data_IF_998477377736
#
_entry.id   IF_998477377736
#
_cell.length_a   1.000
_cell.length_b   1.000
_cell.length_c   1.000
_cell.angle_alpha   90.00
_cell.angle_beta   90.00
_cell.angle_gamma   90.00
#
_symmetry.space_group_name_H-M   'P 1'
#
loop_
_entity.id
_entity.type
_entity.pdbx_description
1 polymer ?
#
# COMPACT_ATOMS: atom_id res chain seq x y z
N UNK A 1 -10.50 26.92 3.89
CA UNK A 1 -10.22 25.19 3.42
C UNK A 1 -11.40 25.01 2.25
N UNK A 2 -11.61 25.11 1.30
CA UNK A 2 -12.57 24.40 0.36
C UNK A 2 -13.17 23.38 0.86
N UNK A 3 -14.52 23.20 0.57
CA UNK A 3 -15.55 22.07 1.35
C UNK A 3 -16.09 21.32 0.26
N UNK A 4 -15.99 22.34 -0.88
CA UNK A 4 -16.86 22.10 -2.35
C UNK A 4 -16.13 22.39 -3.29
N UNK A 5 -16.03 21.61 -5.01
CA UNK A 5 -15.15 22.65 -6.52
C UNK A 5 -15.81 23.39 -5.71
N UNK A 6 -14.81 24.39 -6.40
CA UNK A 6 -14.78 25.77 -6.70
C UNK A 6 -13.84 26.48 -8.46
N UNK A 7 -14.03 27.48 -8.46
CA UNK A 7 -13.37 28.03 -9.59
C UNK A 7 -13.11 29.29 -9.28
N UNK A 8 -11.85 29.97 -9.50
CA UNK A 8 -11.11 31.05 -8.33
C UNK A 8 -10.19 32.09 -9.07
N UNK A 9 -10.88 33.11 -9.37
CA UNK A 9 -10.12 34.01 -10.24
C UNK A 9 -9.33 35.59 -9.66
N UNK A 10 -8.34 36.40 -10.62
CA UNK A 10 -7.68 37.06 -9.72
C UNK A 10 -8.01 37.87 -8.41
N UNK A 11 -9.40 38.21 -8.51
CA UNK A 11 -9.89 38.63 -7.33
C UNK A 11 -10.26 37.69 -6.33
N UNK A 12 -10.46 36.90 -6.26
CA UNK A 12 -10.17 35.91 -5.20
C UNK A 12 -9.21 35.45 -4.76
N UNK A 13 -8.49 36.01 -5.27
CA UNK A 13 -6.73 35.58 -5.20
C UNK A 13 -5.57 36.88 -4.75
N UNK A 14 -6.16 37.56 -4.19
CA UNK A 14 -5.59 38.31 -3.88
C UNK A 14 -4.68 39.01 -5.08
N UNK A 15 -5.45 39.28 -6.03
CA UNK A 15 -5.16 40.09 -7.70
C UNK A 15 -3.74 39.40 -8.04
N UNK A 16 -3.27 38.59 -7.86
CA UNK A 16 -2.51 37.06 -8.66
C UNK A 16 -3.21 36.86 -10.15
N UNK A 17 -2.19 37.04 -11.22
CA UNK A 17 -3.18 36.75 -11.94
C UNK A 17 -3.09 35.34 -12.35
N UNK A 18 -3.89 34.49 -12.26
CA UNK A 18 -3.80 33.30 -12.66
C UNK A 18 -5.64 32.80 -12.01
N UNK A 19 -5.78 31.66 -12.40
CA UNK A 19 -6.95 31.18 -12.20
C UNK A 19 -7.29 29.84 -11.70
N UNK A 20 -7.53 29.45 -10.54
CA UNK A 20 -7.72 27.94 -10.08
C UNK A 20 -8.47 27.05 -9.69
N UNK A 21 -8.54 26.22 -9.94
CA UNK A 21 -9.91 25.01 -10.44
C UNK A 21 -9.50 23.95 -9.22
N UNK A 22 -10.42 24.37 -8.03
CA UNK A 22 -10.49 23.78 -6.89
C UNK A 22 -11.28 22.57 -6.58
N UNK A 23 -10.66 21.25 -6.39
CA UNK A 23 -11.55 20.13 -5.95
C UNK A 23 -10.94 19.70 -4.37
N UNK A 24 -11.71 19.61 -3.71
CA UNK A 24 -11.61 19.05 -2.10
C UNK A 24 -11.33 17.84 -2.27
N UNK A 25 -10.99 16.91 -0.83
CA UNK A 25 -11.28 15.52 -1.22
C UNK A 25 -13.02 15.74 -1.12
N UNK A 26 -13.23 14.84 -1.33
CA UNK A 26 -14.98 14.08 -1.28
C UNK A 26 -15.17 12.85 -0.70
N UNK A 27 -15.43 12.96 0.97
CA UNK A 27 -15.41 11.79 1.56
C UNK A 27 -16.87 11.08 0.98
N UNK A 28 -16.51 9.90 1.56
CA UNK A 28 -18.55 8.71 0.68
C UNK A 28 -19.57 9.58 1.56
N UNK A 29 -18.77 9.55 2.78
CA UNK A 29 -20.07 10.16 3.85
C UNK A 29 -20.22 11.83 3.65
N UNK A 30 -19.69 12.36 3.07
CA UNK A 30 -20.22 13.51 2.60
C UNK A 30 -20.57 13.85 1.52
N UNK A 31 -20.79 12.50 0.52
CA UNK A 31 -21.27 12.69 -0.37
C UNK A 31 -22.76 12.21 -0.91
N UNK A 32 -22.77 10.64 0.40
CA UNK A 32 -24.45 10.11 0.87
C UNK A 32 -25.26 11.67 2.12
N UNK A 33 -24.75 12.32 2.31
CA UNK A 33 -24.97 13.42 3.17
C UNK A 33 -25.70 14.20 2.23
N UNK A 34 -24.76 14.65 1.20
CA UNK A 34 -25.67 15.67 -0.33
C UNK A 34 -26.26 14.88 -1.05
N UNK A 35 -26.21 14.12 -1.37
CA UNK A 35 -27.09 13.36 -2.94
C UNK A 35 -28.24 12.84 -2.31
N UNK A 36 -28.86 12.76 -1.33
CA UNK A 36 -29.88 12.33 -0.67
C UNK A 36 -30.05 11.04 -1.77
N UNK A 37 -28.98 10.12 -1.79
CA UNK A 37 -29.21 8.82 -2.84
C UNK A 37 -29.29 7.64 -1.93
N UNK A 38 -30.44 6.88 -2.18
CA UNK A 38 -30.52 5.66 -1.61
C UNK A 38 -29.27 4.62 -1.73
N UNK A 39 -29.11 3.92 -0.81
CA UNK A 39 -27.68 2.64 -0.38
C UNK A 39 -27.45 2.24 -1.83
N UNK A 40 -26.95 2.46 -2.53
CA UNK A 40 -26.79 2.38 -4.34
C UNK A 40 -25.11 1.86 -4.14
N UNK A 41 -25.02 1.16 -5.48
CA UNK A 41 -23.36 0.19 -5.03
C UNK A 41 -22.81 1.54 -5.55
N UNK A 42 -21.78 1.74 -4.52
CA UNK A 42 -20.52 2.81 -4.38
C UNK A 42 -19.89 2.79 -6.05
N UNK A 43 -19.51 2.00 -6.21
CA UNK A 43 -18.92 2.13 -7.68
C UNK A 43 -19.61 3.06 -8.50
N UNK A 44 -21.12 2.44 -9.31
CA UNK A 44 -21.92 3.73 -9.57
C UNK A 44 -21.50 5.27 -8.89
N UNK A 45 -22.05 5.48 -7.91
CA UNK A 45 -21.99 6.88 -7.00
C UNK A 45 -20.83 7.92 -7.60
N UNK A 46 -19.27 6.71 -7.55
CA UNK A 46 -17.99 7.59 -8.47
C UNK A 46 -18.34 7.94 -9.63
N UNK A 47 -18.74 7.19 -10.52
CA UNK A 47 -19.11 7.27 -11.90
C UNK A 47 -19.95 8.66 -12.37
N UNK A 48 -20.89 8.48 -11.38
CA UNK A 48 -21.77 9.28 -11.67
C UNK A 48 -21.10 10.99 -11.01
N UNK A 49 -20.27 11.20 -10.40
CA UNK A 49 -19.43 11.83 -9.38
C UNK A 49 -18.35 12.76 -10.38
N UNK A 50 -18.02 11.76 -11.17
CA UNK A 50 -16.61 11.67 -11.68
C UNK A 50 -17.10 12.38 -13.17
N UNK A 51 -18.31 11.86 -13.68
CA UNK A 51 -18.94 12.67 -14.73
C UNK A 51 -19.68 13.93 -14.47
N UNK A 52 -19.88 14.22 -13.42
CA UNK A 52 -20.44 15.32 -12.98
C UNK A 52 -19.08 16.83 -12.93
N UNK A 53 -18.49 16.14 -12.44
CA UNK A 53 -16.99 17.14 -12.04
C UNK A 53 -16.54 17.25 -13.32
N UNK A 54 -16.21 16.15 -14.44
CA UNK A 54 -15.45 16.08 -15.23
C UNK A 54 -16.43 17.78 -15.99
N UNK A 55 -17.59 16.93 -16.18
CA UNK A 55 -18.30 18.47 -16.57
C UNK A 55 -18.38 19.42 -16.52
N UNK A 56 -18.10 20.05 -15.29
CA UNK A 56 -18.24 20.95 -14.04
C UNK A 56 -16.59 21.37 -14.57
N UNK A 57 -15.41 20.84 -14.41
CA UNK A 57 -14.45 21.65 -14.94
C UNK A 57 -14.22 22.11 -16.31
N UNK A 58 -14.76 21.42 -17.06
CA UNK A 58 -14.71 21.20 -18.49
C UNK A 58 -15.31 22.88 -18.83
N UNK A 59 -16.25 23.41 -18.35
CA UNK A 59 -17.23 24.10 -18.27
C UNK A 59 -16.42 25.73 -17.96
N UNK A 60 -15.44 25.36 -16.81
CA UNK A 60 -14.62 26.46 -15.96
C UNK A 60 -13.63 26.54 -16.80
N UNK A 61 -12.72 25.35 -17.89
CA UNK A 61 -11.73 25.63 -18.41
C UNK A 61 -12.16 26.55 -19.87
N UNK A 62 -13.79 26.29 -19.74
CA UNK A 62 -14.39 26.92 -21.57
C UNK A 62 -14.37 28.39 -20.94
N UNK A 63 -14.96 29.03 -19.74
CA UNK A 63 -15.03 30.21 -19.12
C UNK A 63 -13.39 31.12 -18.93
N UNK A 64 -12.59 30.43 -18.65
CA UNK A 64 -11.79 30.92 -18.19
C UNK A 64 -10.78 31.98 -18.97
N UNK A 65 -10.39 32.99 -18.37
CA UNK A 65 -9.87 34.40 -19.57
C UNK A 65 -8.44 33.38 -19.83
N UNK A 66 -8.48 33.31 -21.18
CA UNK A 66 -7.39 32.43 -21.39
C UNK A 66 -5.82 33.25 -22.08
N UNK A 67 -6.04 34.49 -21.38
CA UNK A 67 -4.66 34.84 -21.40
C UNK A 67 -4.05 34.97 -19.80
N UNK A 68 -4.63 33.92 -19.14
CA UNK A 68 -4.15 34.04 -17.54
C UNK A 68 -3.92 32.34 -17.47
N UNK A 69 -2.97 31.88 -16.61
CA UNK A 69 -2.52 30.42 -16.38
C UNK A 69 -3.52 30.02 -15.70
N UNK A 70 -4.21 28.66 -15.84
CA UNK A 70 -4.97 27.68 -15.15
C UNK A 70 -4.37 26.94 -14.71
N UNK A 71 -4.48 26.68 -13.22
CA UNK A 71 -3.92 25.61 -12.61
C UNK A 71 -5.22 25.18 -11.61
N UNK A 72 -5.09 23.32 -11.89
CA UNK A 72 -5.70 22.51 -11.18
C UNK A 72 -5.06 21.82 -10.08
N UNK A 73 -6.13 22.19 -9.04
CA UNK A 73 -5.63 21.30 -8.00
C UNK A 73 -6.86 20.48 -7.17
N UNK A 74 -6.42 19.56 -7.08
CA UNK A 74 -7.44 18.28 -6.77
C UNK A 74 -6.46 16.84 -5.68
N UNK A 75 -7.12 16.65 -4.94
CA UNK A 75 -7.37 15.68 -3.82
C UNK A 75 -7.73 14.74 -4.06
N UNK A 76 -7.18 13.96 -5.05
CA UNK A 76 -8.11 12.25 -5.59
C UNK A 76 -7.35 11.45 -5.99
N UNK A 77 -7.40 10.25 -6.45
CA UNK A 77 -6.87 9.54 -7.51
C UNK A 77 -6.74 9.77 -8.94
N UNK A 78 -6.51 9.54 -9.70
CA UNK A 78 -5.92 9.70 -11.06
C UNK A 78 -5.85 8.26 -11.70
N UNK A 79 -6.40 8.43 -12.94
CA UNK A 79 -5.84 7.26 -13.68
C UNK A 79 -5.00 7.16 -14.13
N UNK A 80 -3.96 6.28 -13.80
CA UNK A 80 -2.73 5.68 -14.64
C UNK A 80 -1.56 6.67 -13.17
N UNK A 81 -2.11 6.62 -11.63
CA UNK A 81 -0.95 6.86 -11.22
C UNK A 81 -0.71 5.65 -10.56
N UNK A 82 0.64 6.04 -10.01
CA UNK A 82 1.01 4.46 -9.60
C UNK A 82 0.82 5.10 -7.55
N UNK A 83 0.42 3.85 -7.22
CA UNK A 83 0.40 4.03 -5.69
C UNK A 83 1.71 2.26 -5.11
N UNK A 84 1.92 3.59 -3.51
CA UNK A 84 3.04 3.08 -2.99
C UNK A 84 2.46 1.84 -2.58
N UNK A 85 3.49 1.26 -1.36
CA UNK A 85 3.39 0.29 -0.74
C UNK A 85 2.26 0.20 0.40
N UNK A 86 1.71 1.64 0.32
CA UNK A 86 0.58 1.75 1.38
C UNK A 86 -0.57 1.04 1.28
N UNK A 87 -0.46 0.67 2.09
CA UNK A 87 -1.96 -0.30 2.14
C UNK A 87 -3.22 0.34 2.12
N UNK A 88 -3.23 1.93 2.45
CA UNK A 88 -4.53 2.37 2.97
C UNK A 88 -5.31 2.94 1.29
N UNK A 89 -4.35 3.33 0.82
CA UNK A 89 -4.90 3.44 -0.63
C UNK A 89 -5.42 2.27 -1.68
N UNK A 90 -4.59 1.18 -1.05
CA UNK A 90 -4.84 -0.07 -2.11
C UNK A 90 -6.31 -0.70 -1.85
N UNK A 91 -7.27 0.13 -0.91
CA UNK A 91 -8.58 -0.96 -0.05
C UNK A 91 -9.67 -0.61 -1.21
N UNK A 92 -9.23 0.41 -2.23
CA UNK A 92 -10.90 0.68 -2.58
C UNK A 92 -11.58 1.32 -2.71
N UNK A 93 -12.80 2.40 -3.61
CA UNK A 93 -13.69 2.92 -3.40
C UNK A 93 -13.71 4.31 -2.97
N UNK A 94 -12.39 4.77 -3.73
CA UNK A 94 -12.21 6.24 -3.89
C UNK A 94 -12.75 6.83 -5.37
N UNK A 95 -12.84 8.15 -5.79
CA UNK A 95 -13.23 8.73 -6.75
C UNK A 95 -11.80 8.64 -7.62
N UNK A 96 -11.91 8.20 -8.61
CA UNK A 96 -10.30 8.32 -9.54
C UNK A 96 -11.00 9.34 -10.59
N UNK A 97 -9.88 9.65 -10.89
CA UNK A 97 -10.71 11.30 -12.09
C UNK A 97 -9.49 10.57 -13.28
N UNK A 98 -10.49 11.04 -14.54
CA UNK A 98 -10.09 10.44 -15.69
C UNK A 98 -8.15 11.17 -16.64
N UNK A 99 -7.70 10.72 -16.83
CA UNK A 99 -6.32 10.96 -16.98
C UNK A 99 -6.47 11.90 -18.31
N UNK A 100 -7.56 12.22 -19.11
CA UNK A 100 -8.07 13.67 -20.05
C UNK A 100 -7.95 14.80 -19.33
N UNK A 101 -9.04 14.56 -18.82
CA UNK A 101 -9.53 15.72 -17.58
C UNK A 101 -8.19 16.42 -16.88
N UNK A 102 -7.36 15.97 -16.24
CA UNK A 102 -5.88 16.50 -15.84
C UNK A 102 -4.60 16.59 -16.74
N UNK A 103 -4.58 15.74 -17.93
CA UNK A 103 -4.17 16.77 -18.77
C UNK A 103 -4.67 17.41 -20.60
N UNK A 104 -5.79 18.34 -19.98
CA UNK A 104 -5.91 19.32 -20.64
C UNK A 104 -5.00 20.27 -21.14
N UNK A 105 -5.08 20.14 -22.25
CA UNK A 105 -3.43 21.26 -22.52
C UNK A 105 -4.32 22.81 -22.72
N UNK A 106 -5.41 22.92 -21.79
CA UNK A 106 -5.70 24.53 -21.56
C UNK A 106 -5.26 24.75 -20.33
N UNK A 107 -4.94 23.49 -19.59
CA UNK A 107 -4.47 24.10 -17.96
C UNK A 107 -2.74 23.88 -17.99
N UNK A 108 -2.31 24.89 -16.96
CA UNK A 108 -0.81 25.32 -16.87
C UNK A 108 0.16 24.32 -16.00
N UNK A 109 -1.18 24.21 -14.98
CA UNK A 109 -0.11 23.13 -13.93
C UNK A 109 -1.51 22.66 -12.97
N UNK A 110 -1.36 21.42 -13.07
CA UNK A 110 -1.97 19.99 -12.10
C UNK A 110 -1.26 19.90 -10.76
N UNK A 111 -1.92 19.86 -9.68
CA UNK A 111 -1.31 19.95 -8.48
C UNK A 111 -2.43 19.02 -7.84
N UNK A 112 -1.71 17.62 -7.70
CA UNK A 112 -2.49 17.09 -7.32
C UNK A 112 -1.97 16.44 -5.34
N UNK A 113 -2.93 15.91 -4.88
CA UNK A 113 -2.67 14.99 -3.56
C UNK A 113 -3.20 14.26 -3.36
N UNK A 114 -3.16 13.06 -2.25
CA UNK A 114 -4.03 12.03 -1.75
C UNK A 114 -3.06 10.62 -1.59
N UNK A 115 -1.95 11.09 -3.09
CA UNK A 115 -0.92 9.55 -2.94
C UNK A 115 0.41 10.05 -2.64
N UNK A 116 0.92 9.44 -1.70
CA UNK A 116 2.34 9.18 -1.19
C UNK A 116 3.29 9.30 -1.94
N UNK A 117 3.51 8.67 -2.81
CA UNK A 117 4.34 8.44 -3.79
C UNK A 117 4.68 9.38 -4.80
N UNK A 118 5.90 10.07 -5.23
CA UNK A 118 6.11 11.08 -5.69
C UNK A 118 5.56 10.66 -7.31
N UNK A 119 5.36 11.38 -8.12
CA UNK A 119 5.08 11.33 -9.14
C UNK A 119 4.73 12.33 -10.57
N UNK A 120 5.18 12.68 -11.64
CA UNK A 120 4.47 13.15 -12.63
C UNK A 120 3.57 12.26 -13.87
N UNK A 121 2.07 12.51 -13.67
CA UNK A 121 1.35 11.73 -14.72
C UNK A 121 1.49 12.36 -16.36
N UNK A 122 2.36 13.15 -16.61
CA UNK A 122 2.42 13.83 -17.98
C UNK A 122 3.93 14.13 -17.72
N UNK A 123 4.66 13.24 -17.77
CA UNK A 123 6.12 13.73 -17.73
C UNK A 123 6.71 13.97 -19.06
N UNK A 124 7.17 15.22 -19.61
CA UNK A 124 7.60 15.98 -20.97
C UNK A 124 6.78 16.56 -21.64
N UNK A 125 5.23 16.45 -21.25
CA UNK A 125 4.09 16.78 -21.61
C UNK A 125 3.41 18.02 -21.00
N UNK A 126 2.86 19.01 -21.56
CA UNK A 126 1.99 19.86 -21.17
C UNK A 126 0.43 19.62 -20.55
N UNK A 127 0.13 19.92 -19.84
CA UNK A 127 0.60 20.45 -18.52
C UNK A 127 0.86 19.28 -17.69
N UNK A 128 2.45 19.95 -16.73
CA UNK A 128 2.93 18.96 -15.84
C UNK A 128 1.25 18.39 -14.54
N UNK A 129 1.75 16.98 -14.17
CA UNK A 129 0.46 16.57 -13.69
C UNK A 129 1.37 15.95 -12.46
N UNK A 130 1.49 16.67 -11.44
CA UNK A 130 2.53 16.50 -10.26
C UNK A 130 1.29 15.71 -8.82
N UNK A 131 2.17 14.28 -8.54
CA UNK A 131 1.59 14.69 -7.39
C UNK A 131 3.02 14.70 -6.54
N UNK A 132 3.20 15.23 -5.78
CA UNK A 132 4.64 15.73 -4.73
C UNK A 132 4.48 14.88 -3.96
N UNK A 133 3.76 13.67 -3.78
CA UNK A 133 4.25 12.91 -2.39
C UNK A 133 3.94 13.42 -1.20
N UNK A 134 4.16 12.31 0.04
CA UNK A 134 4.49 13.00 1.02
C UNK A 134 5.52 13.86 1.45
N UNK A 135 5.83 14.46 2.89
CA UNK A 135 6.97 14.81 2.96
C UNK A 135 7.72 14.10 3.86
N UNK A 136 6.91 13.21 4.53
CA UNK A 136 8.05 12.24 5.57
C UNK A 136 6.87 10.88 5.00
N UNK A 137 7.72 9.57 5.76
CA UNK A 137 7.10 8.52 5.65
C UNK A 137 6.45 8.05 6.35
N UNK A 138 5.06 7.70 6.12
CA UNK A 138 3.59 7.41 6.77
C UNK A 138 3.98 5.90 7.02
N UNK A 139 4.44 4.62 6.44
CA UNK A 139 4.90 3.30 6.98
C UNK A 139 5.86 2.77 6.30
N UNK A 140 5.99 1.83 6.74
CA UNK A 140 7.18 0.52 5.91
C UNK A 140 7.25 0.53 4.96
N UNK A 141 5.69 0.51 4.00
CA UNK A 141 5.74 0.82 2.89
C UNK A 141 6.50 1.97 2.07
N UNK A 142 6.26 2.74 2.58
CA UNK A 142 7.17 4.23 1.45
C UNK A 142 8.81 3.96 2.17
N UNK A 143 9.41 2.91 3.17
CA UNK A 143 10.87 2.51 3.51
C UNK A 143 12.20 3.25 2.36
N UNK A 144 11.72 2.84 1.51
CA UNK A 144 12.11 3.46 -0.19
C UNK A 144 12.04 4.01 -0.64
N UNK A 145 11.18 4.62 -0.41
CA UNK A 145 11.23 6.48 -1.22
C UNK A 145 11.82 7.39 -1.00
N UNK A 146 11.35 8.11 -1.72
CA UNK A 146 12.44 9.79 -1.66
C UNK A 146 11.24 10.72 -1.68
N UNK A 147 11.14 11.83 -0.50
CA UNK A 147 10.51 12.39 -0.23
C UNK A 147 11.02 13.94 -0.95
N UNK A 148 10.33 14.76 -1.68
CA UNK A 148 10.44 15.78 -2.12
C UNK A 148 8.97 16.91 -1.50
N UNK A 149 9.76 18.40 -2.11
CA UNK A 149 8.54 19.48 -2.17
C UNK A 149 8.72 20.12 -3.40
N UNK A 150 7.35 20.80 -3.98
CA UNK A 150 7.62 21.01 -5.46
C UNK A 150 7.54 22.82 -5.52
N UNK A 151 8.41 22.91 -6.26
CA UNK A 151 8.90 24.50 -6.89
C UNK A 151 7.51 24.36 -7.96
N UNK A 152 6.74 25.07 -8.24
CA UNK A 152 6.42 25.21 -9.97
C UNK A 152 6.51 26.79 -10.50
N UNK A 153 6.80 27.10 -11.52
CA UNK A 153 7.19 28.22 -12.21
C UNK A 153 5.95 28.12 -13.15
N UNK A 154 4.73 28.61 -12.95
CA UNK A 154 3.23 28.82 -14.01
C UNK A 154 3.22 29.95 -14.56
N UNK A 155 3.10 29.87 -16.35
CA UNK A 155 2.92 30.77 -17.01
C UNK A 155 2.11 30.49 -17.78
N UNK A 156 1.16 30.96 -18.81
CA UNK A 156 0.29 30.29 -19.65
C UNK A 156 1.31 29.57 -20.50
N UNK A 157 0.49 28.54 -21.04
CA UNK A 157 1.15 28.11 -21.92
C UNK A 157 2.75 27.57 -21.60
N UNK A 158 3.02 27.53 -19.98
CA UNK A 158 4.57 27.08 -19.92
C UNK A 158 4.68 26.96 -18.07
N UNK A 159 5.41 25.96 -17.85
CA UNK A 159 5.31 25.22 -16.62
C UNK A 159 7.14 24.93 -16.29
N UNK A 160 7.43 25.26 -15.21
CA UNK A 160 8.74 24.48 -15.00
C UNK A 160 8.53 24.12 -13.98
N UNK A 161 8.51 23.06 -13.75
CA UNK A 161 8.70 22.29 -12.19
C UNK A 161 10.17 21.81 -12.01
N UNK A 162 10.73 22.10 -10.80
CA UNK A 162 11.86 21.33 -9.98
C UNK A 162 11.35 20.75 -8.63
N UNK A 163 11.42 19.66 -8.46
CA UNK A 163 11.81 18.64 -7.50
C UNK A 163 12.70 18.97 -6.76
N UNK A 164 12.44 19.21 -5.15
CA UNK A 164 13.40 19.87 -4.30
C UNK A 164 13.05 18.87 -3.21
N UNK A 165 14.27 17.37 -3.18
CA UNK A 165 14.44 16.18 -2.20
C UNK A 165 14.72 16.67 -1.06
N UNK A 166 14.06 16.12 -0.02
CA UNK A 166 13.70 16.44 1.31
C UNK A 166 15.07 15.83 2.02
N UNK A 167 15.98 16.61 2.45
CA UNK A 167 17.46 15.59 3.46
C UNK A 167 16.80 15.81 5.39
N UNK A 168 17.33 15.19 5.47
CA UNK A 168 17.45 14.60 6.94
C UNK A 168 16.19 14.30 7.65
N UNK A 169 15.46 13.65 6.58
CA UNK A 169 13.95 13.23 6.93
C UNK A 169 14.54 11.65 7.43
N UNK A 170 13.47 11.35 9.01
CA UNK A 170 13.76 10.12 9.02
C UNK A 170 13.88 8.92 8.81
N UNK A 171 15.51 8.52 8.75
CA UNK A 171 15.81 7.27 8.22
C UNK A 171 14.24 5.62 8.60
N UNK A 172 13.97 5.22 7.79
CA UNK A 172 12.88 3.89 7.88
C UNK A 172 14.04 2.29 7.54
N UNK A 173 14.26 1.84 8.37
CA UNK A 173 15.05 0.40 8.19
C UNK A 173 13.52 -0.60 8.24
N UNK A 174 13.57 -0.93 6.60
CA UNK A 174 12.66 -2.21 6.77
C UNK A 174 13.24 -3.65 6.61
N UNK A 175 13.93 -4.61 6.96
CA UNK A 175 14.35 -5.81 7.12
C UNK A 175 13.75 -7.16 7.57
N UNK A 176 14.00 -7.90 6.52
CA UNK A 176 12.80 -9.09 6.48
C UNK A 176 14.40 -10.31 6.53
N UNK A 177 14.34 -11.17 7.46
CA UNK A 177 14.57 -12.46 7.47
C UNK A 177 14.47 -13.77 7.98
N UNK A 178 14.53 -14.58 7.17
CA UNK A 178 14.33 -16.21 7.60
C UNK A 178 15.09 -17.03 8.18
N UNK A 179 14.86 -17.11 9.21
CA UNK A 179 16.05 -18.24 9.76
C UNK A 179 16.81 -19.41 9.28
N UNK A 180 17.70 -19.83 9.04
CA UNK A 180 17.85 -20.81 8.38
C UNK A 180 18.40 -22.37 9.39
N UNK A 181 19.16 -21.68 10.75
CA UNK A 181 18.77 -22.61 11.36
C UNK A 181 18.61 -21.92 12.98
N UNK A 182 18.54 -23.32 14.38
CA UNK A 182 18.03 -22.82 15.19
C UNK A 182 19.63 -22.20 16.17
N UNK A 183 20.72 -22.31 15.68
CA UNK A 183 21.92 -22.17 16.20
C UNK A 183 22.63 -20.98 15.69
N UNK A 184 22.69 -19.69 16.57
CA UNK A 184 22.82 -18.24 16.35
C UNK A 184 22.06 -17.60 16.05
N UNK A 185 20.90 -17.75 16.12
CA UNK A 185 19.89 -17.05 16.27
C UNK A 185 20.28 -15.27 16.02
N UNK A 186 20.70 -15.16 17.43
CA UNK A 186 20.82 -13.88 17.47
C UNK A 186 22.15 -13.19 16.54
N UNK A 187 23.15 -13.68 16.16
CA UNK A 187 23.57 -13.18 14.89
C UNK A 187 23.10 -13.00 13.66
N UNK A 188 22.20 -14.00 13.49
CA UNK A 188 21.49 -14.15 11.92
C UNK A 188 20.68 -12.75 11.76
N UNK A 189 20.03 -12.30 12.96
CA UNK A 189 18.97 -11.05 13.53
C UNK A 189 19.97 -9.94 13.47
N UNK A 190 21.26 -9.86 13.51
CA UNK A 190 22.17 -8.76 13.57
C UNK A 190 22.73 -8.41 12.02
N UNK A 191 22.96 -9.51 11.73
CA UNK A 191 23.66 -9.78 10.24
C UNK A 191 22.51 -9.13 9.36
N UNK A 192 20.60 -9.51 8.97
CA UNK A 192 19.64 -8.91 8.59
C UNK A 192 19.92 -7.20 9.02
N UNK A 193 20.55 -6.69 9.80
CA UNK A 193 20.40 -5.46 10.46
C UNK A 193 21.52 -4.51 9.94
N UNK A 194 21.55 -3.02 9.45
CA UNK A 194 22.22 -2.18 9.45
C UNK A 194 23.38 -2.50 10.64
N UNK A 195 24.52 -1.70 10.79
CA UNK A 195 25.40 -1.27 11.91
C UNK A 195 24.89 -0.66 12.86
N UNK A 196 24.82 -0.58 14.63
CA UNK A 196 23.97 0.04 15.23
C UNK A 196 24.14 1.51 15.24
N UNK A 197 25.00 2.09 14.52
CA UNK A 197 25.50 3.36 14.29
C UNK A 197 24.63 3.72 13.10
N UNK A 198 23.78 3.19 12.23
CA UNK A 198 22.85 3.45 11.41
C UNK A 198 21.47 3.25 11.82
N UNK A 199 21.63 2.81 12.81
CA UNK A 199 19.95 2.87 13.34
C UNK A 199 19.18 4.31 14.14
N UNK A 200 20.26 4.87 14.68
CA UNK A 200 20.14 5.88 15.64
C UNK A 200 19.21 6.65 15.03
N UNK A 201 17.92 7.33 15.50
CA UNK A 201 16.67 7.48 14.90
C UNK A 201 16.61 7.18 13.84
N UNK A 202 16.48 6.21 13.63
CA UNK A 202 15.60 5.54 12.35
C UNK A 202 14.83 4.68 13.25
N UNK A 203 13.77 4.75 12.59
CA UNK A 203 12.04 3.89 12.56
C UNK A 203 12.46 2.47 11.80
N UNK A 204 12.70 1.50 12.90
CA UNK A 204 13.32 -0.13 12.09
C UNK A 204 12.35 -0.90 12.63
N UNK A 205 11.66 -1.58 11.56
CA UNK A 205 11.21 -2.47 11.32
C UNK A 205 11.91 -3.96 11.10
N UNK A 206 12.34 -5.11 11.84
CA UNK A 206 12.41 -6.63 11.49
C UNK A 206 11.50 -7.53 11.70
N UNK A 207 11.10 -7.83 10.40
CA UNK A 207 10.41 -9.46 10.24
C UNK A 207 11.16 -10.44 10.28
N UNK A 208 11.34 -11.27 11.00
CA UNK A 208 11.69 -12.70 11.47
C UNK A 208 10.66 -13.51 10.94
N UNK A 209 10.86 -14.97 10.13
CA UNK A 209 10.23 -15.93 9.69
C UNK A 209 11.23 -17.27 10.66
N UNK A 210 10.32 -17.83 10.81
CA UNK A 210 11.14 -19.31 11.62
C UNK A 210 10.50 -20.69 11.68
N UNK A 211 10.48 -21.21 11.94
CA UNK A 211 9.84 -22.69 12.32
C UNK A 211 9.36 -22.42 13.84
N UNK A 212 8.44 -22.67 13.95
CA UNK A 212 7.74 -22.43 15.53
C UNK A 212 8.65 -22.87 16.67
N UNK A 213 9.28 -24.05 16.52
CA UNK A 213 9.75 -24.59 17.64
C UNK A 213 11.06 -23.74 17.69
N UNK A 214 11.56 -22.86 17.21
CA UNK A 214 12.39 -22.18 17.14
C UNK A 214 12.41 -21.08 17.69
N UNK A 215 10.84 -20.46 18.56
CA UNK A 215 10.48 -19.58 19.31
C UNK A 215 11.51 -19.29 20.52
N UNK A 216 11.79 -20.21 21.26
CA UNK A 216 12.77 -20.20 22.26
C UNK A 216 14.25 -19.96 22.18
N UNK A 217 14.84 -19.83 20.83
CA UNK A 217 16.10 -19.32 20.44
C UNK A 217 16.06 -17.71 20.03
N UNK A 218 15.33 -17.47 20.16
CA UNK A 218 15.06 -15.45 19.75
C UNK A 218 15.31 -15.39 20.93
N UNK A 219 16.45 -14.59 21.64
CA UNK A 219 17.29 -13.45 22.29
C UNK A 219 16.42 -12.07 21.61
N UNK A 220 15.23 -11.82 22.12
CA UNK A 220 14.68 -10.35 21.99
C UNK A 220 15.63 -9.17 22.94
N UNK A 221 15.74 -9.84 24.09
CA UNK A 221 16.73 -8.58 24.62
C UNK A 221 17.63 -8.03 23.89
N UNK A 222 18.70 -9.06 23.06
CA UNK A 222 20.01 -8.55 22.82
C UNK A 222 19.53 -8.56 21.13
N UNK A 223 18.32 -8.06 20.80
CA UNK A 223 18.44 -7.63 19.25
C UNK A 223 17.70 -6.31 19.78
N UNK A 224 16.80 -6.16 20.55
CA UNK A 224 16.51 -4.86 21.34
C UNK A 224 17.60 -3.72 21.64
N UNK A 225 18.34 -4.64 21.88
CA UNK A 225 19.86 -4.03 22.88
C UNK A 225 20.80 -3.55 21.87
N UNK A 226 20.80 -4.05 20.35
CA UNK A 226 21.36 -3.87 19.19
C UNK A 226 20.53 -2.61 19.05
N UNK A 227 19.61 -2.38 19.05
CA UNK A 227 18.92 -1.24 18.22
C UNK A 227 18.54 -0.29 18.99
N UNK A 228 18.84 0.03 19.95
CA UNK A 228 18.82 0.82 21.40
C UNK A 228 18.93 2.15 20.89
N UNK A 229 19.58 2.50 19.91
CA UNK A 229 19.48 3.88 19.52
C UNK A 229 18.36 4.39 18.53
N UNK A 230 17.86 3.11 17.88
CA UNK A 230 16.62 3.50 17.01
C UNK A 230 15.34 4.41 17.53
N UNK A 231 15.11 5.17 16.93
CA UNK A 231 13.97 6.06 17.71
C UNK A 231 12.68 4.94 17.99
N UNK A 232 12.14 4.08 17.04
CA UNK A 232 11.33 2.92 17.26
C UNK A 232 11.92 1.73 16.84
N UNK A 233 11.67 0.87 17.46
CA UNK A 233 11.86 -0.71 17.01
C UNK A 233 10.66 -1.83 16.92
N UNK A 234 10.31 -2.12 15.85
CA UNK A 234 9.29 -3.45 15.57
C UNK A 234 10.40 -4.31 15.01
N UNK A 235 9.83 -5.54 16.74
CA UNK A 235 10.63 -6.67 16.00
C UNK A 235 8.93 -7.98 15.35
N UNK A 236 8.63 -8.37 14.07
CA UNK A 236 7.55 -8.94 13.61
C UNK A 236 7.81 -10.30 13.36
N UNK A 237 7.68 -11.28 14.61
CA UNK A 237 7.56 -12.85 14.34
C UNK A 237 6.29 -13.32 13.66
N UNK A 238 7.19 -13.86 12.77
CA UNK A 238 6.32 -14.66 11.75
C UNK A 238 6.73 -16.21 11.85
N UNK A 239 5.75 -17.05 12.99
CA UNK A 239 6.36 -18.55 13.12
C UNK A 239 5.68 -19.44 12.30
N UNK A 240 6.37 -20.02 11.36
CA UNK A 240 5.61 -21.17 10.30
C UNK A 240 5.08 -22.13 10.95
N UNK A 241 4.01 -22.52 10.99
CA UNK A 241 3.59 -23.89 11.31
C UNK A 241 3.86 -24.83 10.22
N UNK A 242 4.45 -25.88 10.31
CA UNK A 242 4.13 -27.06 9.08
C UNK A 242 2.70 -27.07 9.03
N UNK A 243 2.09 -26.74 7.88
CA UNK A 243 0.77 -26.82 7.77
C UNK A 243 -0.10 -28.09 8.33
N UNK A 244 -1.15 -28.05 8.86
CA UNK A 244 -2.02 -28.92 9.29
C UNK A 244 -2.59 -29.75 7.75
N UNK A 245 -2.16 -30.81 8.06
CA UNK A 245 -2.87 -31.39 6.82
C UNK A 245 -4.16 -30.69 6.12
N UNK A 246 -3.83 -30.29 5.02
CA UNK A 246 -4.65 -29.44 4.38
C UNK A 246 -5.84 -30.82 3.38
N UNK A 247 -7.19 -30.97 3.70
CA UNK A 247 -7.62 -32.34 2.93
C UNK A 247 -7.63 -31.65 1.39
N UNK A 248 -7.44 -32.43 0.65
CA UNK A 248 -7.71 -31.71 -0.86
C UNK A 248 -9.33 -31.19 -1.30
N UNK A 249 -9.22 -30.39 -2.25
CA UNK A 249 -10.59 -29.38 -1.87
C UNK A 249 -11.49 -30.44 -2.24
N UNK A 250 -12.79 -30.69 -1.97
CA UNK A 250 -13.90 -30.88 -2.37
C UNK A 250 -14.13 -31.90 -1.15
N UNK A 251 -12.93 -32.46 -0.49
CA UNK A 251 -12.87 -33.63 0.44
C UNK A 251 -14.00 -32.76 1.88
N UNK A 252 -14.50 -33.55 2.75
CA UNK A 252 -14.71 -33.57 4.22
C UNK A 252 -14.60 -35.05 5.03
N UNK A 253 -14.02 -34.35 6.25
CA UNK A 253 -13.43 -35.38 7.38
C UNK A 253 -14.26 -36.38 7.04
N UNK A 254 -15.48 -36.32 6.86
CA UNK A 254 -16.50 -37.62 7.72
C UNK A 254 -16.47 -38.57 6.30
N UNK A 255 -16.28 -37.98 4.50
CA UNK A 255 -16.38 -38.60 3.75
C UNK A 255 -14.98 -39.57 3.22
N UNK A 256 -13.83 -39.62 4.08
CA UNK A 256 -12.74 -40.36 4.22
C UNK A 256 -12.71 -41.35 5.08
N UNK A 257 -12.12 -42.65 4.78
CA UNK A 257 -11.81 -43.77 5.51
C UNK A 257 -10.88 -43.41 6.66
N UNK A 258 -10.50 -44.09 7.77
CA UNK A 258 -9.65 -43.51 8.54
C UNK A 258 -8.47 -44.46 8.01
N UNK A 259 -7.93 -45.33 6.71
CA UNK A 259 -6.77 -45.78 5.81
C UNK A 259 -6.52 -43.85 5.37
N UNK A 260 -7.59 -43.66 4.92
CA UNK A 260 -7.27 -42.40 4.04
C UNK A 260 -6.83 -41.38 4.50
N UNK A 261 -7.41 -41.49 5.48
CA UNK A 261 -6.89 -39.71 6.52
C UNK A 261 -5.36 -39.94 7.05
N UNK A 262 -4.99 -41.55 6.96
CA UNK A 262 -3.66 -41.98 8.01
C UNK A 262 -2.91 -41.72 6.28
N UNK A 263 -3.35 -41.70 5.11
CA UNK A 263 -2.30 -41.84 3.78
C UNK A 263 -1.72 -40.14 3.77
N UNK A 264 -2.92 -39.04 4.22
CA UNK A 264 -2.98 -38.33 3.94
C UNK A 264 -2.07 -37.65 5.29
N UNK A 265 -2.50 -38.26 6.46
CA UNK A 265 -0.80 -37.77 7.16
C UNK A 265 0.06 -38.40 7.21
N UNK A 266 0.34 -39.31 5.97
CA UNK A 266 1.70 -39.46 6.39
C UNK A 266 2.60 -39.08 5.46
N UNK A 267 1.89 -39.10 4.23
CA UNK A 267 2.38 -37.69 3.41
C UNK A 267 2.98 -36.30 3.56
N UNK A 268 2.05 -35.47 4.83
CA UNK A 268 1.67 -34.55 5.42
C UNK A 268 3.30 -34.20 5.71
N UNK A 269 3.55 -35.40 6.62
CA UNK A 269 4.80 -35.62 7.84
C UNK A 269 5.93 -36.19 6.86
N UNK A 270 6.24 -36.23 5.61
CA UNK A 270 7.25 -36.06 4.92
C UNK A 270 7.99 -37.33 5.00
N UNK A 271 6.97 -37.98 5.54
CA UNK A 271 7.04 -39.90 5.39
C UNK A 271 8.03 -40.58 4.41
N UNK A 272 8.89 -41.41 4.25
CA UNK A 272 9.62 -42.10 3.16
C UNK A 272 8.72 -42.60 2.25
N UNK A 273 7.91 -43.44 1.10
CA UNK A 273 7.11 -43.78 0.59
C UNK A 273 7.13 -45.61 0.90
N UNK A 274 8.30 -45.63 1.08
CA UNK A 274 8.29 -47.48 1.35
C UNK A 274 8.17 -47.80 2.65
N UNK A 275 7.93 -46.52 3.84
CA UNK A 275 7.56 -46.56 4.92
C UNK A 275 6.33 -46.48 5.11
N UNK A 276 5.52 -45.44 4.26
CA UNK A 276 3.68 -45.45 4.54
C UNK A 276 3.27 -46.78 3.62
N UNK A 277 3.76 -47.47 2.54
CA UNK A 277 3.05 -48.92 2.43
C UNK A 277 3.75 -49.61 3.22
N UNK A 278 4.44 -50.38 4.02
CA UNK A 278 4.71 -50.85 5.30
C UNK A 278 3.52 -50.13 6.14
N UNK A 279 3.52 -49.05 6.88
CA UNK A 279 2.63 -48.83 8.01
C UNK A 279 1.38 -49.01 7.64
N UNK A 280 0.91 -48.64 6.54
CA UNK A 280 -0.46 -48.68 5.60
C UNK A 280 -1.04 -50.28 5.67
N UNK A 281 -0.17 -51.34 5.31
CA UNK A 281 -0.91 -52.37 5.76
C UNK A 281 -0.82 -52.86 7.35
N UNK A 282 0.02 -52.58 8.08
CA UNK A 282 -0.12 -52.81 9.67
C UNK A 282 -1.32 -51.74 10.73
N UNK A 283 -1.43 -50.79 9.52
CA UNK A 283 -2.79 -50.23 10.09
C UNK A 283 -4.21 -50.59 9.89
N UNK A 284 -4.30 -51.56 8.57
CA UNK A 284 -5.11 -51.89 7.71
C UNK A 284 -5.22 -53.50 8.63
N UNK A 285 -4.42 -54.02 9.00
CA UNK A 285 -4.50 -55.28 10.02
C UNK A 285 -5.18 -55.05 11.15
N UNK A 286 -4.40 -53.92 12.20
CA UNK A 286 -4.98 -53.94 13.22
C UNK A 286 -6.54 -53.06 13.21
N UNK A 287 -7.17 -52.37 12.29
CA UNK A 287 -8.17 -51.65 12.03
C UNK A 287 -9.17 -53.33 11.82
N UNK A 288 -8.80 -53.93 10.93
CA UNK A 288 -9.85 -54.88 10.91
C UNK A 288 -10.11 -56.07 11.87
N UNK A 289 -9.00 -55.97 12.79
CA UNK A 289 -8.73 -57.22 13.88
C UNK A 289 -9.66 -56.42 15.35
N UNK A 290 -9.56 -55.11 14.90
CA UNK A 290 -10.80 -54.79 15.84
C UNK A 290 -12.23 -54.71 15.77
N UNK A 291 -12.39 -55.11 14.46
CA UNK A 291 -13.82 -55.33 13.73
C UNK A 291 -14.43 -56.41 14.17
N UNK A 292 -13.88 -57.85 14.42
CA UNK A 292 -14.19 -59.10 14.28
C UNK A 292 -14.43 -59.58 16.40
N UNK A 293 -14.01 -58.04 16.59
CA UNK A 293 -14.16 -58.94 18.38
C UNK A 293 -15.83 -58.06 19.00
#
# INVERSE_FOLDING_TARGET
MLDRPQFLGPADLWDVPVQVIALPWVSRSGMMAHLDLPGGDPGQIYEQLETKLSGLVQNWIEQADPNLPIILTAHASVQGAKYGGERTVMLGGDLVLSGSLVKNPKLDYVALGHIHKPQNLNEGSHPPVIYPGSIERVDFGEAGDDKFFITAQVARGQTEVAWRQLKGIRPFVDRRVKLSSPEGVTDQLRAALPPAAQLREAIVRLVVEYPREWETSLDEAAIREYAAEAFEFHLVKRPEMESRVRLPEGQIVGSLSALELLDLYWKSNHTEPEAIETLQALAAEIIRGESEA
#
